data_IF_084927921611
#
_entry.id   IF_084927921611
#
_cell.length_a   1.000
_cell.length_b   1.000
_cell.length_c   1.000
_cell.angle_alpha   90.00
_cell.angle_beta   90.00
_cell.angle_gamma   90.00
#
_symmetry.space_group_name_H-M   'P 1'
#
loop_
_entity.id
_entity.type
_entity.pdbx_description
1 polymer ?
#
# COMPACT_ATOMS: atom_id res chain seq x y z
N UNK A 1 2.66 73.86 0.08
CA UNK A 1 2.45 72.32 0.84
C UNK A 1 2.04 71.38 -0.63
N UNK A 2 2.68 70.51 -1.56
CA UNK A 2 2.67 69.74 -2.74
C UNK A 2 2.20 68.02 -2.18
N UNK A 3 1.38 67.27 -1.80
CA UNK A 3 1.14 66.19 -2.05
C UNK A 3 1.89 65.41 -2.88
N UNK A 4 3.00 64.40 -1.93
CA UNK A 4 3.55 63.44 -2.89
C UNK A 4 2.70 62.13 -3.19
N UNK A 5 1.86 62.03 -4.06
CA UNK A 5 1.46 60.80 -4.14
C UNK A 5 2.26 59.68 -4.33
N UNK A 6 2.18 58.38 -3.75
CA UNK A 6 3.53 57.26 -4.04
C UNK A 6 2.93 55.66 -4.14
N UNK A 7 2.58 55.72 -5.84
CA UNK A 7 2.49 54.53 -6.59
C UNK A 7 2.96 53.38 -5.93
N UNK A 8 2.75 52.48 -5.66
CA UNK A 8 3.48 51.30 -4.98
C UNK A 8 2.93 50.33 -5.94
N UNK A 9 4.23 49.92 -6.88
CA UNK A 9 4.56 48.97 -8.14
C UNK A 9 4.12 48.01 -8.00
N UNK A 10 3.29 46.99 -8.36
CA UNK A 10 3.70 45.30 -8.05
C UNK A 10 4.40 44.91 -7.83
N UNK A 11 3.68 43.46 -6.96
CA UNK A 11 4.71 42.75 -7.07
C UNK A 11 3.94 41.19 -7.11
N UNK A 12 4.27 40.50 -8.57
CA UNK A 12 3.54 39.64 -9.08
C UNK A 12 4.22 38.55 -8.14
N UNK A 13 3.12 37.47 -7.21
CA UNK A 13 3.27 36.61 -6.42
C UNK A 13 3.33 35.61 -7.79
N UNK A 14 4.11 34.65 -7.84
CA UNK A 14 4.38 33.70 -8.29
C UNK A 14 4.06 32.66 -7.90
N UNK A 15 2.74 31.86 -7.63
CA UNK A 15 2.65 30.94 -6.82
C UNK A 15 3.51 29.65 -7.55
N UNK A 16 4.49 29.02 -7.27
CA UNK A 16 5.32 27.52 -7.75
C UNK A 16 4.20 26.70 -7.36
N UNK A 17 3.45 26.19 -8.25
CA UNK A 17 2.92 24.71 -7.83
C UNK A 17 3.79 23.86 -8.18
N UNK A 18 4.70 23.40 -7.34
CA UNK A 18 5.58 22.46 -7.81
C UNK A 18 4.89 20.84 -7.18
N UNK A 19 4.63 20.14 -8.51
CA UNK A 19 4.27 19.06 -9.45
C UNK A 19 5.38 18.06 -8.58
N UNK A 20 5.38 17.31 -7.12
CA UNK A 20 6.25 16.64 -7.00
C UNK A 20 6.14 15.35 -7.26
N UNK A 21 6.11 14.97 -8.49
CA UNK A 21 6.02 13.52 -9.22
C UNK A 21 7.18 13.02 -8.35
N UNK A 22 6.74 12.27 -7.53
CA UNK A 22 6.89 10.98 -6.45
C UNK A 22 7.07 9.59 -7.35
N UNK A 23 8.23 9.09 -6.80
CA UNK A 23 8.53 7.54 -7.77
C UNK A 23 7.76 6.48 -6.94
N UNK A 24 6.80 6.71 -7.29
CA UNK A 24 5.52 5.62 -6.41
C UNK A 24 5.41 4.31 -6.74
N UNK A 25 6.29 4.26 -8.07
CA UNK A 25 6.28 3.26 -8.02
C UNK A 25 7.58 2.17 -7.27
N UNK A 26 8.42 2.99 -7.14
CA UNK A 26 9.98 1.75 -6.38
C UNK A 26 9.46 1.71 -5.19
N UNK A 27 8.49 3.02 -4.18
CA UNK A 27 8.18 2.00 -2.71
C UNK A 27 7.07 1.79 -3.49
N UNK A 28 5.94 1.41 -4.26
CA UNK A 28 4.95 0.47 -3.90
C UNK A 28 5.92 -1.17 -4.18
N UNK A 29 6.79 -1.35 -5.34
CA UNK A 29 7.82 -2.11 -5.44
C UNK A 29 7.88 -3.18 -4.39
N UNK A 30 8.45 -2.05 -3.77
CA UNK A 30 8.93 -2.24 -1.88
C UNK A 30 7.97 -3.47 -1.30
N UNK A 31 6.61 -2.47 -0.87
CA UNK A 31 5.77 -3.21 -0.41
C UNK A 31 5.17 -4.06 -0.70
N UNK A 32 5.25 -4.76 -1.64
CA UNK A 32 4.89 -6.00 -2.59
C UNK A 32 5.33 -6.75 -2.23
N UNK A 33 6.68 -6.69 -2.31
CA UNK A 33 7.84 -8.32 -2.46
C UNK A 33 7.63 -8.05 -0.63
N UNK A 34 7.56 -7.00 0.08
CA UNK A 34 7.91 -7.34 1.37
C UNK A 34 6.36 -7.84 2.00
N UNK A 35 5.23 -7.62 1.70
CA UNK A 35 3.89 -8.45 2.42
C UNK A 35 4.15 -9.81 1.60
N UNK A 36 4.68 -10.30 0.11
CA UNK A 36 4.79 -11.41 0.05
C UNK A 36 5.38 -12.00 0.96
N UNK A 37 6.94 -11.91 1.04
CA UNK A 37 7.67 -12.42 2.30
C UNK A 37 7.11 -12.69 3.29
N UNK A 38 6.63 -11.75 4.08
CA UNK A 38 5.77 -11.88 5.27
C UNK A 38 4.72 -13.05 5.43
N UNK A 39 4.05 -13.10 4.14
CA UNK A 39 3.07 -14.16 3.71
C UNK A 39 3.98 -16.00 3.55
N UNK A 40 4.75 -15.91 3.11
CA UNK A 40 5.83 -16.87 2.87
C UNK A 40 6.43 -17.37 4.16
N UNK A 41 6.82 -16.49 5.04
CA UNK A 41 7.06 -16.38 6.89
C UNK A 41 6.09 -16.78 7.66
N UNK A 42 4.61 -16.78 6.85
CA UNK A 42 3.61 -16.62 8.23
C UNK A 42 3.60 -17.93 8.92
N UNK A 43 3.22 -17.65 10.36
CA UNK A 43 3.00 -19.13 11.14
C UNK A 43 1.87 -19.05 11.85
N UNK A 44 0.84 -19.11 11.52
CA UNK A 44 -0.49 -19.17 12.11
C UNK A 44 -1.37 -17.41 11.97
N UNK A 45 -0.53 -16.64 12.41
CA UNK A 45 -0.21 -15.17 12.41
C UNK A 45 1.07 -14.00 12.40
N UNK A 46 1.09 -12.96 11.97
CA UNK A 46 2.00 -12.13 11.91
C UNK A 46 3.05 -11.98 12.96
N UNK A 47 4.06 -12.51 13.34
CA UNK A 47 4.93 -11.94 13.97
C UNK A 47 4.83 -10.54 14.44
N UNK A 48 5.50 -10.10 15.56
CA UNK A 48 5.43 -8.68 16.20
C UNK A 48 6.16 -7.74 15.41
N UNK A 49 7.17 -8.38 14.85
CA UNK A 49 7.88 -7.32 13.47
C UNK A 49 7.40 -7.58 12.04
N UNK A 50 6.59 -8.40 11.91
CA UNK A 50 6.03 -8.61 10.57
C UNK A 50 4.37 -7.49 11.01
N UNK A 51 3.87 -7.32 12.23
CA UNK A 51 3.26 -6.47 12.23
C UNK A 51 2.99 -5.06 12.49
N UNK A 52 4.74 -4.99 13.04
CA UNK A 52 4.90 -3.09 12.55
C UNK A 52 5.36 -2.94 11.37
N UNK A 53 5.93 -4.01 10.27
CA UNK A 53 6.30 -3.70 8.80
C UNK A 53 5.11 -3.54 8.60
N UNK A 54 4.00 -4.42 8.35
CA UNK A 54 2.37 -4.16 7.97
C UNK A 54 2.06 -2.79 8.20
N UNK A 55 1.73 -2.13 9.47
CA UNK A 55 1.38 -1.10 10.28
C UNK A 55 2.23 -0.11 9.28
N UNK A 56 3.42 0.30 9.16
CA UNK A 56 3.99 1.41 8.44
C UNK A 56 3.65 1.12 7.17
N UNK A 57 3.45 0.16 6.41
CA UNK A 57 2.92 0.17 4.91
C UNK A 57 1.52 0.70 5.16
N UNK A 58 0.65 0.44 6.02
CA UNK A 58 -0.77 0.46 5.86
C UNK A 58 -0.39 2.00 5.82
N UNK A 59 -0.11 2.20 6.72
CA UNK A 59 0.16 4.15 6.92
C UNK A 59 0.75 5.13 6.27
N UNK A 60 1.72 4.72 5.44
CA UNK A 60 2.18 5.24 4.39
C UNK A 60 1.77 5.85 3.44
N UNK A 61 1.25 6.45 3.06
CA UNK A 61 0.38 7.67 1.99
C UNK A 61 1.06 7.65 0.78
N UNK A 62 2.48 7.55 0.62
CA UNK A 62 3.51 7.29 -0.46
C UNK A 62 3.14 5.72 -1.25
N UNK A 63 1.99 4.89 -0.44
CA UNK A 63 2.00 3.33 -1.12
C UNK A 63 0.24 3.40 -1.89
N UNK A 64 -0.18 2.68 -2.70
CA UNK A 64 -1.54 2.95 -3.37
C UNK A 64 -2.39 2.55 -2.27
N UNK A 65 -3.58 2.98 -2.33
CA UNK A 65 -4.96 2.43 -1.35
C UNK A 65 -4.84 1.01 -1.34
N UNK A 66 -4.50 0.32 -2.67
CA UNK A 66 -4.74 -1.25 -2.90
C UNK A 66 -3.65 -1.80 -1.61
N UNK A 67 -3.02 -1.37 -1.97
CA UNK A 67 -1.19 -2.21 -1.30
C UNK A 67 -1.46 -1.88 0.25
N UNK A 68 -1.88 -0.68 0.73
CA UNK A 68 -2.36 -0.51 2.17
C UNK A 68 -3.58 -1.40 2.67
N UNK A 69 -4.47 -1.33 2.24
CA UNK A 69 -5.73 -2.44 2.42
C UNK A 69 -5.01 -3.61 2.39
N UNK A 70 -4.64 -4.22 1.68
CA UNK A 70 -3.64 -5.38 1.66
C UNK A 70 -2.96 -5.81 3.02
N UNK A 71 -1.83 -4.56 3.35
CA UNK A 71 -1.21 -5.02 4.22
C UNK A 71 -1.93 -4.84 5.51
N UNK A 72 -2.95 -3.86 6.14
CA UNK A 72 -3.78 -4.24 6.99
C UNK A 72 -4.86 -5.60 7.29
N UNK A 73 -5.42 -6.04 6.47
CA UNK A 73 -5.62 -7.39 5.93
C UNK A 73 -4.72 -8.37 6.50
N UNK A 74 -3.91 -8.34 6.07
CA UNK A 74 -2.39 -9.21 6.80
C UNK A 74 -2.12 -9.23 8.36
N UNK A 75 -2.01 -7.86 8.36
CA UNK A 75 -1.75 -8.00 9.72
C UNK A 75 -2.95 -8.09 10.83
N UNK A 76 -3.96 -8.33 10.28
CA UNK A 76 -5.27 -8.78 11.14
C UNK A 76 -5.49 -9.99 11.23
N UNK A 77 -4.56 -10.87 10.63
CA UNK A 77 -4.69 -12.44 10.35
C UNK A 77 -4.64 -13.26 11.28
N UNK A 78 -5.77 -13.85 11.50
CA UNK A 78 -5.77 -14.64 13.07
C UNK A 78 -6.15 -16.26 12.17
N UNK A 79 -4.96 -17.01 11.65
CA UNK A 79 -5.58 -18.52 11.27
C UNK A 79 -6.06 -18.08 9.38
N UNK A 80 -6.76 -17.46 9.53
CA UNK A 80 -7.46 -16.42 8.36
C UNK A 80 -7.31 -15.38 7.82
N UNK A 81 -7.92 -14.77 7.20
CA UNK A 81 -8.24 -13.02 6.85
C UNK A 81 -9.52 -12.96 7.11
N UNK A 82 -10.13 -11.93 8.11
CA UNK A 82 -11.18 -11.28 8.63
C UNK A 82 -12.55 -11.09 7.82
N UNK A 83 -13.37 -11.14 7.92
CA UNK A 83 -14.51 -11.27 7.09
C UNK A 83 -14.56 -10.11 6.64
N UNK A 84 -14.51 -8.62 7.65
CA UNK A 84 -14.50 -7.53 7.09
C UNK A 84 -13.26 -6.67 5.91
N UNK A 85 -11.71 -7.13 6.49
CA UNK A 85 -10.93 -7.57 5.29
C UNK A 85 -11.03 -8.46 3.94
N UNK A 86 -11.98 -9.49 4.30
CA UNK A 86 -12.26 -10.48 2.75
C UNK A 86 -12.68 -9.68 1.64
N UNK A 87 -13.81 -8.79 2.43
CA UNK A 87 -14.87 -8.00 1.58
C UNK A 87 -13.95 -6.47 0.90
N UNK A 88 -13.24 -6.14 1.54
CA UNK A 88 -12.32 -5.17 1.54
C UNK A 88 -11.40 -5.53 0.16
N UNK A 89 -10.47 -6.97 0.24
CA UNK A 89 -9.47 -7.57 -0.72
C UNK A 89 -10.39 -8.18 -1.87
N UNK A 90 -11.85 -8.14 -1.83
CA UNK A 90 -12.68 -8.42 -2.89
C UNK A 90 -12.47 -7.33 -3.91
N UNK A 91 -13.03 -5.85 -3.26
CA UNK A 91 -13.08 -4.70 -3.60
C UNK A 91 -11.61 -4.06 -4.56
N UNK A 92 -10.50 -4.68 -4.10
CA UNK A 92 -9.12 -4.32 -4.39
C UNK A 92 -8.66 -5.64 -5.55
N UNK A 93 -9.46 -6.81 -6.06
CA UNK A 93 -8.86 -7.57 -6.70
C UNK A 93 -9.84 -7.18 -8.12
N UNK A 94 -11.28 -6.44 -7.70
CA UNK A 94 -12.23 -6.21 -8.42
C UNK A 94 -11.70 -4.66 -9.04
N UNK A 95 -11.21 -4.10 -8.73
CA UNK A 95 -10.99 -2.95 -9.07
C UNK A 95 -10.15 -2.73 -10.40
N UNK A 96 -9.98 -1.83 -11.27
CA UNK A 96 -9.37 -1.86 -12.61
C UNK A 96 -8.53 -1.15 -12.67
N UNK A 97 -8.30 0.20 -11.71
CA UNK A 97 -6.63 0.50 -11.71
C UNK A 97 -5.99 -0.67 -10.32
N UNK A 98 -6.15 -1.20 -9.70
CA UNK A 98 -5.33 -2.35 -9.33
C UNK A 98 -4.32 -2.96 -9.81
N UNK A 99 -3.03 -3.09 -9.17
CA UNK A 99 -1.97 -3.72 -10.36
C UNK A 99 -2.20 -4.95 -10.03
N UNK A 100 -1.56 -5.77 -11.34
CA UNK A 100 -2.08 -7.36 -11.09
C UNK A 100 -1.02 -7.84 -10.05
N UNK A 101 0.10 -7.52 -9.45
CA UNK A 101 0.65 -7.87 -8.19
C UNK A 101 -0.19 -7.70 -6.90
N UNK A 102 -1.01 -7.01 -6.96
CA UNK A 102 -1.70 -6.27 -5.79
C UNK A 102 -3.18 -7.43 -5.75
N UNK A 103 -3.78 -7.47 -7.04
CA UNK A 103 -4.60 -8.55 -6.91
C UNK A 103 -4.14 -9.75 -6.91
N UNK A 104 -3.24 -10.01 -7.42
CA UNK A 104 -2.75 -11.55 -6.69
C UNK A 104 -2.51 -12.13 -5.31
N UNK A 105 -1.97 -10.79 -4.70
CA UNK A 105 -1.59 -10.96 -3.14
C UNK A 105 -3.01 -10.87 -2.44
N UNK A 106 -3.51 -10.06 -2.98
CA UNK A 106 -5.21 -9.96 -2.22
C UNK A 106 -5.93 -10.93 -2.80
N UNK A 107 -5.98 -11.98 -3.64
CA UNK A 107 -6.78 -13.31 -3.53
C UNK A 107 -5.96 -13.93 -2.78
N UNK A 108 -4.97 -14.07 -2.89
CA UNK A 108 -4.02 -15.21 -1.63
C UNK A 108 -4.52 -14.73 -0.59
N UNK A 109 -4.45 -13.50 0.07
CA UNK A 109 -4.76 -12.97 1.38
C UNK A 109 -6.50 -13.82 1.90
N UNK A 110 -7.56 -13.71 0.76
CA UNK A 110 -8.61 -13.96 1.07
C UNK A 110 -9.30 -15.73 0.89
N UNK A 111 -8.04 -16.24 0.25
CA UNK A 111 -7.89 -17.73 0.75
C UNK A 111 -7.01 -18.17 1.66
N UNK A 112 -6.36 -17.30 2.25
CA UNK A 112 -5.67 -17.67 3.23
C UNK A 112 -6.50 -18.67 4.41
N UNK A 113 -5.77 -19.81 4.78
CA UNK A 113 -6.29 -20.67 5.94
C UNK A 113 -5.50 -21.54 6.24
N UNK A 114 -5.17 -21.26 7.31
CA UNK A 114 -4.47 -22.06 8.37
C UNK A 114 -2.47 -22.30 7.36
N UNK A 115 -2.84 -22.32 6.37
CA UNK A 115 -1.50 -22.05 5.59
C UNK A 115 -1.82 -21.42 4.03
N UNK A 116 -0.49 -20.99 3.52
CA UNK A 116 -0.87 -20.82 1.98
C UNK A 116 -0.85 -22.38 1.14
N UNK A 117 -1.33 -22.01 0.18
CA UNK A 117 -1.14 -23.20 -0.92
C UNK A 117 0.43 -23.09 -0.88
N UNK A 118 0.58 -24.46 -2.10
CA UNK A 118 1.71 -24.99 -2.99
C UNK A 118 1.86 -23.96 -4.08
N UNK A 119 0.28 -23.30 -4.41
CA UNK A 119 0.48 -22.54 -5.78
C UNK A 119 1.06 -21.25 -5.46
N UNK A 120 0.45 -20.73 -4.05
CA UNK A 120 -0.07 -19.23 -3.77
C UNK A 120 1.53 -19.16 -3.14
N UNK A 121 2.12 -20.09 -2.67
CA UNK A 121 3.57 -19.99 -2.62
C UNK A 121 4.35 -19.62 -3.42
N UNK A 122 4.50 -20.18 -4.38
CA UNK A 122 5.56 -20.29 -5.74
C UNK A 122 5.11 -18.68 -5.84
N UNK A 123 3.61 -18.28 -5.91
CA UNK A 123 3.59 -16.86 -6.76
C UNK A 123 4.10 -15.81 -5.74
N UNK A 124 4.22 -16.07 -4.35
CA UNK A 124 5.06 -15.20 -3.15
C UNK A 124 6.42 -15.22 -2.93
N UNK A 125 7.16 -16.51 -3.85
CA UNK A 125 7.88 -16.07 -3.98
C UNK A 125 8.41 -15.44 -5.53
N UNK A 126 7.91 -15.68 -5.81
CA UNK A 126 8.18 -15.09 -7.56
C UNK A 126 7.90 -13.02 -7.20
N UNK A 127 6.69 -12.88 -6.04
CA UNK A 127 6.64 -11.35 -5.68
C UNK A 127 7.38 -11.21 -5.00
N UNK A 128 8.28 -11.59 -4.01
CA UNK A 128 8.80 -10.97 -2.90
C UNK A 128 10.21 -11.10 -3.47
N UNK A 129 10.65 -10.75 -4.81
CA UNK A 129 11.74 -10.69 -5.47
C UNK A 129 12.46 -9.56 -6.07
#
# INVERSE_FOLDING_TARGET
MKRKTSTISAAVIALFTLLVIAPVSFAESNAIATMARILTELNHYPSAEHKATLAAISKDEGNSEAARAIAEAIQNVEHSAKADDVATLKVVSETESTTAEEKQLAEIVMKLNHSVSAEAKKTLEALAK
#
